data_IF_917883220714
#
_entry.id   IF_917883220714
#
_cell.length_a   1.000
_cell.length_b   1.000
_cell.length_c   1.000
_cell.angle_alpha   90.00
_cell.angle_beta   90.00
_cell.angle_gamma   90.00
#
_symmetry.space_group_name_H-M   'P 1'
#
loop_
_entity.id
_entity.type
_entity.pdbx_description
1 polymer ?
#
# COMPACT_ATOMS: atom_id res chain seq x y z
N UNK A 1 -17.16 -37.80 23.42
CA UNK A 1 -18.08 -36.43 22.58
C UNK A 1 -17.40 -35.98 21.44
N UNK A 2 -17.39 -36.26 20.40
CA UNK A 2 -16.58 -35.99 19.12
C UNK A 2 -16.17 -34.69 19.06
N UNK A 3 -14.98 -34.37 19.01
CA UNK A 3 -14.32 -32.71 19.20
C UNK A 3 -14.94 -32.31 17.95
N UNK A 4 -16.12 -31.34 18.11
CA UNK A 4 -16.31 -30.55 16.47
C UNK A 4 -15.52 -30.01 16.37
N UNK A 5 -14.29 -30.28 15.35
CA UNK A 5 -13.51 -29.42 14.33
C UNK A 5 -14.13 -28.01 14.16
N UNK A 6 -13.68 -26.90 14.11
CA UNK A 6 -13.99 -25.61 14.22
C UNK A 6 -14.30 -25.55 12.60
N UNK A 7 -15.59 -25.25 12.12
CA UNK A 7 -14.82 -25.06 10.45
C UNK A 7 -13.61 -23.66 9.93
N UNK A 8 -13.31 -24.32 8.63
CA UNK A 8 -12.23 -23.36 8.30
C UNK A 8 -12.82 -22.88 7.33
N UNK A 9 -12.25 -21.43 7.44
CA UNK A 9 -12.83 -20.59 6.21
C UNK A 9 -12.01 -19.91 5.56
N UNK A 10 -12.03 -20.19 4.12
CA UNK A 10 -11.18 -19.79 3.05
C UNK A 10 -11.76 -18.91 1.82
N UNK A 11 -12.93 -17.67 2.84
CA UNK A 11 -13.54 -16.82 2.37
C UNK A 11 -12.27 -15.73 1.64
N UNK A 12 -12.33 -15.65 0.81
CA UNK A 12 -11.44 -14.66 -0.12
C UNK A 12 -11.73 -13.10 0.02
N UNK A 13 -13.33 -12.70 0.77
CA UNK A 13 -13.16 -11.45 0.90
C UNK A 13 -14.67 -11.46 1.84
N UNK A 14 -14.99 -11.27 2.54
CA UNK A 14 -14.28 -11.00 4.21
C UNK A 14 -13.58 -12.15 4.63
N UNK A 15 -12.42 -11.53 4.86
CA UNK A 15 -11.13 -12.83 5.60
C UNK A 15 -11.61 -13.00 6.80
N UNK A 16 -11.35 -14.57 7.16
CA UNK A 16 -10.99 -14.91 8.74
C UNK A 16 -10.28 -13.68 9.84
N UNK A 17 -11.22 -13.39 10.93
CA UNK A 17 -11.04 -12.79 11.73
C UNK A 17 -10.01 -13.41 12.67
N UNK A 18 -9.14 -13.08 13.38
CA UNK A 18 -8.54 -13.45 14.65
C UNK A 18 -10.09 -13.81 15.72
N UNK A 19 -9.66 -15.17 16.35
CA UNK A 19 -11.09 -15.50 17.48
C UNK A 19 -10.90 -14.41 18.43
N UNK A 20 -9.78 -14.09 18.87
CA UNK A 20 -9.08 -12.93 20.02
C UNK A 20 -9.82 -12.03 20.01
N UNK A 21 -9.85 -11.20 19.01
CA UNK A 21 -10.21 -9.97 17.81
C UNK A 21 -11.82 -10.03 18.29
N UNK A 22 -12.38 -11.05 17.44
CA UNK A 22 -13.83 -11.43 17.69
C UNK A 22 -14.44 -11.29 19.05
N UNK A 23 -13.70 -11.93 20.10
CA UNK A 23 -13.71 -12.36 21.62
C UNK A 23 -14.06 -10.90 22.12
N UNK A 24 -12.93 -10.47 22.04
CA UNK A 24 -12.66 -8.92 22.39
C UNK A 24 -14.05 -7.71 22.37
N UNK A 25 -14.00 -7.95 20.67
CA UNK A 25 -15.28 -6.93 20.33
C UNK A 25 -16.63 -6.94 20.89
N UNK A 26 -16.67 -8.80 20.98
CA UNK A 26 -18.01 -9.11 21.80
C UNK A 26 -18.24 -8.65 23.47
N UNK A 27 -17.24 -8.94 23.99
CA UNK A 27 -17.42 -8.43 25.66
C UNK A 27 -17.50 -7.20 25.88
N UNK A 28 -16.61 -6.13 24.42
CA UNK A 28 -16.77 -4.67 24.83
C UNK A 28 -18.04 -3.75 24.56
N UNK A 29 -18.87 -4.96 23.12
CA UNK A 29 -19.79 -4.71 22.64
C UNK A 29 -20.67 -3.52 22.78
N UNK A 30 -21.37 -4.23 24.25
CA UNK A 30 -22.69 -3.10 24.98
C UNK A 30 -22.03 -2.22 25.72
N UNK A 31 -20.66 -2.22 26.51
CA UNK A 31 -19.68 -0.81 26.98
C UNK A 31 -19.02 -1.25 26.71
N UNK A 32 -17.87 -0.52 25.88
CA UNK A 32 -16.80 -0.09 25.27
C UNK A 32 -15.75 0.45 26.47
N UNK A 33 -15.07 -0.07 27.31
CA UNK A 33 -14.05 0.28 28.06
C UNK A 33 -14.72 0.45 29.48
N UNK A 34 -16.11 0.09 29.79
CA UNK A 34 -17.18 0.67 30.85
C UNK A 34 -17.53 1.84 30.72
N UNK A 35 -17.80 2.42 29.41
CA UNK A 35 -18.22 3.57 29.35
C UNK A 35 -19.74 3.76 29.87
N UNK A 36 -20.32 2.52 29.57
CA UNK A 36 -21.72 2.01 29.68
C UNK A 36 -22.09 2.52 27.92
N UNK A 37 -21.58 2.75 27.42
CA UNK A 37 -21.86 3.21 25.77
C UNK A 37 -21.16 2.11 24.95
N UNK A 38 -22.01 1.33 23.89
CA UNK A 38 -21.35 0.79 22.96
C UNK A 38 -20.96 1.83 22.12
N UNK A 39 -19.47 1.00 21.62
CA UNK A 39 -18.92 2.03 20.46
C UNK A 39 -19.23 2.36 19.25
N UNK A 40 -20.82 2.05 18.90
CA UNK A 40 -21.48 2.05 17.54
C UNK A 40 -22.34 2.77 17.88
N UNK A 41 -22.61 3.91 19.26
CA UNK A 41 -23.24 4.93 20.29
C UNK A 41 -22.05 6.55 20.56
N UNK A 42 -20.94 6.09 20.30
CA UNK A 42 -19.93 7.13 20.49
C UNK A 42 -20.31 7.91 19.34
N UNK A 43 -20.11 9.20 19.77
CA UNK A 43 -19.78 10.70 18.69
C UNK A 43 -18.59 10.07 17.95
N UNK A 44 -18.24 10.36 16.94
CA UNK A 44 -16.81 10.85 16.17
C UNK A 44 -16.20 11.34 16.64
N UNK A 45 -16.61 12.75 17.76
CA UNK A 45 -15.71 13.81 17.90
C UNK A 45 -15.92 13.86 19.36
N UNK A 46 -16.39 12.79 20.55
CA UNK A 46 -15.95 12.42 21.71
C UNK A 46 -14.59 12.03 21.79
N UNK A 47 -13.68 12.43 23.36
CA UNK A 47 -12.69 12.14 23.48
C UNK A 47 -12.01 10.61 23.32
N UNK A 48 -12.99 9.78 23.65
CA UNK A 48 -13.18 8.30 24.01
C UNK A 48 -12.86 7.83 22.48
N UNK A 49 -13.81 8.53 21.14
CA UNK A 49 -13.53 8.02 19.92
C UNK A 49 -12.28 8.08 19.21
N UNK A 50 -11.70 9.47 19.68
CA UNK A 50 -10.59 10.26 19.19
C UNK A 50 -9.61 9.07 19.61
N UNK A 51 -9.28 8.78 20.72
CA UNK A 51 -8.41 7.62 21.45
C UNK A 51 -8.38 5.96 20.56
N UNK A 52 -9.45 5.62 20.08
CA UNK A 52 -9.66 5.12 19.02
C UNK A 52 -9.11 4.58 18.17
N UNK A 53 -9.23 6.17 17.10
CA UNK A 53 -8.56 6.40 16.22
C UNK A 53 -7.40 6.62 15.77
N UNK A 54 -7.05 7.31 17.00
CA UNK A 54 -5.43 7.75 17.35
C UNK A 54 -4.36 6.56 17.90
N UNK A 55 -5.33 5.53 18.29
CA UNK A 55 -4.82 4.08 18.68
C UNK A 55 -4.64 3.34 17.14
N UNK A 56 -5.39 3.08 16.61
CA UNK A 56 -5.24 2.70 14.84
C UNK A 56 -4.53 2.92 14.07
N UNK A 57 -3.84 4.42 14.38
CA UNK A 57 -3.35 5.22 13.20
C UNK A 57 -1.62 4.90 13.55
N UNK A 58 -2.00 4.80 15.28
CA UNK A 58 -0.46 4.24 16.26
C UNK A 58 -0.19 3.26 15.45
N UNK A 59 -0.67 2.28 15.50
CA UNK A 59 -0.47 0.73 15.47
C UNK A 59 -0.33 0.77 14.36
N UNK A 60 -0.93 0.89 13.02
CA UNK A 60 -0.73 1.31 11.49
C UNK A 60 0.99 1.50 11.29
N UNK A 61 0.98 2.71 11.81
CA UNK A 61 2.53 3.41 11.62
C UNK A 61 3.52 2.92 11.99
N UNK A 62 3.31 2.27 13.52
CA UNK A 62 4.33 1.37 13.88
C UNK A 62 4.43 -0.31 13.18
N UNK A 63 3.50 -0.61 12.98
CA UNK A 63 3.44 -2.10 12.20
C UNK A 63 3.95 -1.99 11.08
N UNK A 64 3.35 -1.09 9.90
CA UNK A 64 4.25 -0.68 8.90
C UNK A 64 5.41 0.29 8.86
N UNK A 65 5.97 0.86 9.65
CA UNK A 65 6.79 1.82 10.43
C UNK A 65 6.60 3.12 9.36
N UNK A 66 5.45 3.13 8.76
CA UNK A 66 4.92 4.56 7.85
C UNK A 66 5.85 5.89 8.30
N UNK A 67 6.53 6.58 7.74
CA UNK A 67 7.43 8.14 8.11
C UNK A 67 6.58 8.72 8.27
N UNK A 68 7.12 9.96 9.45
CA UNK A 68 6.55 11.03 9.71
C UNK A 68 6.28 11.93 8.63
N UNK A 69 6.67 11.78 7.52
CA UNK A 69 6.21 12.78 6.37
C UNK A 69 5.13 11.85 5.26
N UNK A 70 4.32 10.89 5.74
CA UNK A 70 3.09 10.15 5.20
C UNK A 70 2.20 10.55 6.13
N UNK A 71 1.21 10.26 5.62
CA UNK A 71 -0.28 10.22 5.93
C UNK A 71 -1.18 8.99 5.73
N UNK A 72 -1.92 8.61 7.30
CA UNK A 72 -2.68 7.38 7.10
C UNK A 72 -4.24 7.81 7.26
N UNK A 73 -4.71 7.62 6.36
CA UNK A 73 -6.13 7.84 6.14
C UNK A 73 -7.46 6.37 6.38
N UNK A 74 -8.12 7.17 6.88
CA UNK A 74 -9.24 5.75 7.48
C UNK A 74 -10.19 6.14 6.19
N UNK A 75 -11.10 5.10 5.06
CA UNK A 75 -11.96 6.37 4.52
C UNK A 75 -13.15 4.90 4.42
N UNK A 76 -14.34 6.16 3.98
CA UNK A 76 -14.83 4.84 3.76
C UNK A 76 -15.43 4.51 1.76
N UNK A 77 -15.83 3.65 1.10
CA UNK A 77 -15.68 3.54 -0.36
C UNK A 77 -15.01 2.30 -1.44
N UNK A 78 -14.37 1.61 0.07
CA UNK A 78 -13.29 0.33 -0.18
C UNK A 78 -12.80 0.56 -1.14
N UNK A 79 -11.99 -0.45 -1.52
CA UNK A 79 -10.72 -0.69 -2.62
C UNK A 79 -11.06 0.20 -4.20
N UNK A 80 -12.37 0.24 -4.45
CA UNK A 80 -12.93 0.42 -5.57
C UNK A 80 -13.23 2.26 -6.08
N UNK A 81 -13.31 2.47 -4.58
CA UNK A 81 -13.91 3.54 -4.13
C UNK A 81 -12.67 4.55 -4.44
N UNK A 82 -12.07 3.96 -4.05
CA UNK A 82 -10.24 4.56 -3.89
C UNK A 82 -9.66 4.81 -5.66
N UNK A 83 -10.18 2.98 -6.45
CA UNK A 83 -9.69 3.67 -7.57
C UNK A 83 -9.63 5.08 -8.50
N UNK A 84 -11.15 5.47 -7.95
CA UNK A 84 -11.70 6.90 -8.81
C UNK A 84 -11.38 8.04 -7.94
N UNK A 85 -10.76 7.98 -6.94
CA UNK A 85 -10.49 9.18 -6.03
C UNK A 85 -8.65 9.36 -5.99
N UNK A 86 -7.94 8.15 -6.66
CA UNK A 86 -6.90 8.51 -6.66
C UNK A 86 -6.15 8.92 -8.12
N UNK A 87 -7.23 8.52 -9.03
CA UNK A 87 -6.89 8.81 -10.79
C UNK A 87 -7.18 10.72 -10.47
N UNK A 88 -8.41 10.87 -9.55
CA UNK A 88 -9.17 12.01 -9.99
C UNK A 88 -8.17 12.87 -9.27
N UNK A 89 -7.45 12.56 -7.95
CA UNK A 89 -6.51 13.47 -7.53
C UNK A 89 -4.96 13.62 -8.18
N UNK A 90 -4.97 12.53 -8.80
CA UNK A 90 -3.26 12.43 -8.94
C UNK A 90 -2.75 12.70 -10.72
N UNK A 91 -4.28 12.13 -11.58
CA UNK A 91 -4.10 12.24 -12.95
C UNK A 91 -4.29 13.71 -13.65
N UNK A 92 -4.20 14.63 -12.21
CA UNK A 92 -4.47 16.23 -12.87
C UNK A 92 -2.70 16.52 -13.22
N UNK A 93 -2.00 15.77 -12.85
CA UNK A 93 -0.50 16.50 -12.95
C UNK A 93 0.16 16.91 -14.03
N UNK A 94 -0.45 15.76 -14.59
CA UNK A 94 0.16 15.61 -16.07
C UNK A 94 -0.76 15.27 -17.35
N UNK A 95 -1.90 14.94 -17.02
CA UNK A 95 -2.89 13.93 -17.60
C UNK A 95 -2.61 13.04 -18.24
N UNK A 96 -1.89 12.37 -17.80
CA UNK A 96 -1.45 10.75 -18.00
C UNK A 96 -1.10 10.03 -16.50
N UNK A 97 -1.42 8.67 -16.97
CA UNK A 97 -1.18 8.02 -15.71
C UNK A 97 -0.71 6.47 -15.89
N UNK A 98 0.24 5.67 -16.02
CA UNK A 98 0.76 4.35 -16.41
C UNK A 98 0.29 3.23 -15.31
N UNK A 99 0.04 2.08 -16.25
CA UNK A 99 -0.92 0.64 -15.59
C UNK A 99 -0.19 -0.41 -15.78
N UNK A 100 0.08 -0.66 -14.49
CA UNK A 100 0.67 -2.61 -14.96
C UNK A 100 -0.18 -3.51 -14.72
N UNK A 101 -1.40 -3.53 -15.75
CA UNK A 101 -2.39 -4.21 -15.39
C UNK A 101 -1.92 -5.88 -15.73
N UNK A 102 -2.16 -6.58 -14.56
CA UNK A 102 -1.94 -7.71 -14.62
C UNK A 102 -3.02 -9.06 -14.11
N UNK A 103 -4.37 -8.47 -13.87
CA UNK A 103 -4.88 -9.42 -13.40
C UNK A 103 -6.63 -7.98 -13.50
N UNK A 104 -7.66 -8.36 -12.76
CA UNK A 104 -9.04 -7.95 -12.91
C UNK A 104 -8.79 -6.79 -12.08
N UNK A 105 -8.23 -6.35 -10.63
CA UNK A 105 -8.22 -5.60 -9.93
C UNK A 105 -7.61 -4.29 -10.67
N UNK A 106 -6.38 -3.95 -10.95
CA UNK A 106 -5.74 -3.37 -11.76
C UNK A 106 -6.40 -2.98 -13.07
N UNK A 107 -7.08 -4.07 -13.84
CA UNK A 107 -7.56 -3.83 -15.23
C UNK A 107 -9.16 -2.97 -14.81
N UNK A 108 -9.66 -3.20 -13.51
CA UNK A 108 -10.93 -2.23 -12.97
C UNK A 108 -10.35 -0.89 -12.25
N UNK A 109 -9.21 -0.72 -12.22
CA UNK A 109 -8.11 0.36 -11.44
C UNK A 109 -8.23 1.05 -13.14
N UNK A 110 -7.63 0.49 -13.73
CA UNK A 110 -7.15 1.71 -15.08
C UNK A 110 -8.21 1.96 -15.77
N UNK A 111 -9.68 0.72 -15.60
CA UNK A 111 -10.55 1.68 -16.44
C UNK A 111 -11.63 2.61 -15.53
N UNK A 112 -12.01 3.21 -14.18
CA UNK A 112 -11.96 3.80 -13.52
C UNK A 112 -11.23 4.76 -13.97
N UNK A 113 -9.76 5.08 -14.12
CA UNK A 113 -8.85 6.22 -14.40
C UNK A 113 -9.54 6.89 -15.77
N UNK A 114 -9.35 5.69 -16.73
CA UNK A 114 -9.74 6.19 -17.55
C UNK A 114 -10.61 7.70 -18.00
N UNK A 115 -11.83 7.65 -16.87
CA UNK A 115 -13.01 8.67 -16.87
C UNK A 115 -11.86 10.01 -16.53
N UNK A 116 -10.87 9.83 -16.27
CA UNK A 116 -9.95 11.35 -15.49
C UNK A 116 -8.95 11.93 -16.44
N UNK A 117 -8.30 10.93 -17.56
CA UNK A 117 -6.81 10.94 -18.14
C UNK A 117 -6.48 9.72 -18.84
N UNK A 118 -5.58 10.19 -19.34
CA UNK A 118 -4.86 9.22 -20.82
C UNK A 118 -4.60 7.91 -20.02
N UNK A 119 -4.55 6.74 -20.52
CA UNK A 119 -3.92 5.66 -19.16
C UNK A 119 -3.16 5.18 -20.52
N UNK A 120 -1.90 5.12 -20.24
CA UNK A 120 -0.88 4.21 -20.63
C UNK A 120 -0.61 3.12 -19.62
N UNK A 121 -0.84 1.66 -20.70
CA UNK A 121 -0.45 0.39 -20.53
C UNK A 121 0.95 0.00 -20.39
N UNK A 122 1.26 -0.78 -19.38
CA UNK A 122 2.98 -0.48 -19.76
C UNK A 122 3.81 -1.54 -20.56
N UNK A 123 2.77 -2.46 -20.33
CA UNK A 123 2.79 -3.60 -20.61
C UNK A 123 1.48 -4.74 -21.76
N UNK A 124 1.53 -4.67 -22.87
CA UNK A 124 0.35 -5.37 -23.33
C UNK A 124 0.00 -6.67 -21.87
N UNK A 125 -1.83 -7.11 -22.16
CA UNK A 125 -1.65 -7.70 -21.45
C UNK A 125 -1.05 -9.13 -21.78
N UNK A 126 -0.65 -10.40 -20.57
CA UNK A 126 0.02 -11.40 -21.00
C UNK A 126 -0.81 -12.24 -21.65
N UNK A 127 -0.06 -13.14 -22.94
CA UNK A 127 -0.85 -13.83 -23.63
C UNK A 127 -1.26 -15.09 -22.40
N UNK A 128 -0.31 -15.49 -21.90
CA UNK A 128 -1.00 -16.42 -20.35
C UNK A 128 -0.97 -15.98 -19.09
N UNK A 129 -2.41 -16.11 -18.22
CA UNK A 129 -2.44 -16.31 -17.34
C UNK A 129 -1.73 -16.22 -16.18
N UNK A 130 -1.43 -15.06 -15.22
CA UNK A 130 -0.16 -15.99 -14.46
C UNK A 130 0.88 -15.16 -14.33
N UNK A 131 1.95 -14.10 -15.19
CA UNK A 131 3.17 -14.10 -15.75
C UNK A 131 3.12 -12.63 -15.47
N UNK A 132 4.21 -11.97 -14.40
CA UNK A 132 4.06 -10.44 -15.12
C UNK A 132 5.28 -10.50 -15.32
N UNK A 133 5.60 -9.60 -16.61
CA UNK A 133 6.54 -9.34 -17.52
C UNK A 133 7.77 -9.12 -16.94
N UNK A 134 8.81 -8.90 -16.83
CA UNK A 134 10.02 -8.86 -16.82
C UNK A 134 10.13 -7.34 -16.79
N UNK A 135 10.64 -6.59 -15.44
CA UNK A 135 10.29 -5.16 -15.44
C UNK A 135 11.34 -4.21 -16.23
N UNK A 136 11.94 -4.58 -16.95
CA UNK A 136 13.25 -4.43 -18.51
C UNK A 136 11.91 -3.88 -19.34
N UNK A 137 11.24 -4.51 -19.48
CA UNK A 137 10.23 -4.67 -20.96
C UNK A 137 9.23 -3.84 -20.62
N UNK A 138 9.03 -2.90 -19.31
CA UNK A 138 8.04 -2.16 -19.44
C UNK A 138 8.17 -0.79 -19.97
N UNK A 139 6.86 -0.31 -20.93
CA UNK A 139 7.05 0.84 -21.79
C UNK A 139 6.56 1.95 -20.55
N UNK A 140 6.77 2.42 -19.74
CA UNK A 140 6.96 3.72 -18.99
C UNK A 140 6.80 5.13 -19.04
N UNK A 141 6.12 5.78 -19.35
CA UNK A 141 5.77 7.39 -19.60
C UNK A 141 6.42 8.16 -18.44
N UNK A 142 7.93 8.69 -18.80
CA UNK A 142 8.78 9.48 -17.51
C UNK A 142 8.17 10.70 -17.31
N UNK A 143 6.67 11.01 -17.95
CA UNK A 143 5.66 12.18 -17.44
C UNK A 143 4.38 11.66 -17.17
N UNK A 144 4.39 10.53 -17.12
CA UNK A 144 3.07 9.71 -16.05
C UNK A 144 3.29 10.51 -14.62
N UNK A 145 1.88 11.33 -14.43
CA UNK A 145 1.38 11.38 -13.06
C UNK A 145 1.61 10.54 -11.78
N UNK A 146 1.59 9.59 -12.28
CA UNK A 146 1.84 8.01 -10.98
C UNK A 146 1.74 7.16 -11.76
N UNK A 147 2.41 5.77 -11.37
CA UNK A 147 2.89 4.49 -11.95
C UNK A 147 1.86 3.40 -10.98
N UNK A 148 0.86 2.91 -11.47
CA UNK A 148 -0.48 1.99 -10.88
C UNK A 148 0.30 0.66 -10.97
N UNK A 149 0.38 -0.28 -10.02
CA UNK A 149 -0.26 -2.06 -9.91
C UNK A 149 -0.88 -2.03 -8.47
N UNK A 150 -1.38 -3.50 -9.08
CA UNK A 150 -2.20 -4.27 -8.06
C UNK A 150 -0.98 -5.43 -7.69
N UNK A 151 -0.48 -5.15 -6.32
CA UNK A 151 -0.07 -6.14 -5.75
C UNK A 151 0.08 -7.37 -5.59
N UNK A 152 -1.57 -7.97 -4.97
CA UNK A 152 -1.58 -9.32 -5.23
C UNK A 152 -3.00 -9.52 -6.11
N UNK A 153 -3.24 -9.74 -7.16
CA UNK A 153 -4.82 -9.97 -7.75
C UNK A 153 -5.17 -11.23 -7.60
N UNK A 154 -6.07 -11.38 -6.60
CA UNK A 154 -7.07 -12.32 -5.57
C UNK A 154 -7.33 -12.84 -6.57
N UNK A 155 -8.63 -12.97 -7.56
CA UNK A 155 -9.38 -13.57 -8.87
C UNK A 155 -7.78 -14.46 -9.75
N UNK A 156 -6.75 -14.03 -10.23
CA UNK A 156 -6.20 -14.67 -11.04
C UNK A 156 -5.05 -15.49 -10.16
N UNK A 157 -4.82 -14.78 -8.63
CA UNK A 157 -3.95 -15.31 -7.62
C UNK A 157 -2.19 -14.94 -8.39
N UNK A 158 -2.56 -13.92 -8.80
CA UNK A 158 -1.04 -13.19 -9.10
C UNK A 158 -0.49 -12.61 -7.90
N UNK A 159 0.64 -12.56 -7.60
CA UNK A 159 1.62 -11.08 -6.73
C UNK A 159 2.67 -11.32 -7.26
N UNK A 160 2.80 -10.11 -7.13
CA UNK A 160 3.92 -9.04 -7.41
C UNK A 160 5.10 -10.15 -6.85
N UNK A 161 6.17 -9.99 -7.08
CA UNK A 161 7.81 -11.00 -6.47
C UNK A 161 8.72 -9.81 -5.94
N UNK A 162 8.39 -8.36 -6.49
CA UNK A 162 9.36 -7.43 -6.30
C UNK A 162 8.11 -6.13 -5.86
N UNK A 163 9.12 -4.95 -5.98
CA UNK A 163 8.18 -3.16 -5.98
C UNK A 163 8.63 -2.90 -6.96
N UNK A 164 8.01 -2.17 -8.14
CA UNK A 164 8.38 -1.68 -9.38
C UNK A 164 9.26 -0.33 -8.83
N UNK A 165 10.04 -0.54 -9.76
CA UNK A 165 10.80 0.73 -9.86
C UNK A 165 10.29 1.80 -11.16
N UNK A 166 9.31 2.55 -10.43
CA UNK A 166 8.74 3.72 -11.03
C UNK A 166 9.78 5.14 -12.04
N UNK A 167 10.94 4.92 -11.72
CA UNK A 167 12.32 5.71 -12.68
C UNK A 167 12.11 7.08 -11.86
N UNK A 168 11.11 7.17 -11.04
CA UNK A 168 11.12 8.56 -10.09
C UNK A 168 9.87 9.48 -10.38
N UNK A 169 8.80 8.78 -10.74
CA UNK A 169 7.44 9.15 -10.83
C UNK A 169 6.59 8.27 -9.80
N UNK A 170 5.80 8.97 -9.27
CA UNK A 170 4.92 8.82 -7.97
C UNK A 170 4.60 7.07 -8.21
N UNK A 171 4.70 6.25 -7.48
CA UNK A 171 4.28 4.50 -7.20
C UNK A 171 3.08 5.00 -6.90
N UNK A 172 2.33 4.00 -6.79
CA UNK A 172 0.83 3.68 -6.19
C UNK A 172 0.41 2.47 -6.76
N UNK A 173 -0.15 1.64 -5.48
CA UNK A 173 -0.17 0.19 -4.90
C UNK A 173 -1.37 -0.20 -4.40
N UNK A 174 -2.31 -0.88 -4.83
CA UNK A 174 -3.13 -1.46 -4.39
C UNK A 174 -2.51 -3.06 -3.84
N UNK A 175 -2.57 -2.79 -2.28
CA UNK A 175 -2.55 -4.17 -1.54
C UNK A 175 -3.54 -4.52 -0.78
N UNK A 176 -5.43 -4.36 -1.75
CA UNK A 176 -6.02 -4.66 -0.46
C UNK A 176 -6.32 -6.05 -0.06
N UNK A 177 -5.17 -7.16 -0.31
CA UNK A 177 -5.07 -8.45 -0.11
C UNK A 177 -3.76 -9.29 0.24
N UNK A 178 -2.95 -8.22 0.47
CA UNK A 178 -1.43 -8.79 0.87
C UNK A 178 -0.78 -7.54 1.74
N UNK A 179 -1.64 -6.26 2.08
CA UNK A 179 -1.13 -5.64 3.23
C UNK A 179 -0.84 -6.32 4.27
N UNK A 180 0.20 -5.49 4.87
CA UNK A 180 1.03 -6.63 6.13
C UNK A 180 1.49 -8.00 6.13
N UNK A 181 1.07 -8.72 4.97
CA UNK A 181 0.98 -10.18 5.21
C UNK A 181 3.14 -10.14 4.42
N UNK A 182 4.07 -9.37 4.57
CA UNK A 182 4.98 -9.07 4.35
C UNK A 182 5.89 -8.26 4.66
N UNK A 183 7.23 -8.13 5.64
CA UNK A 183 8.15 -6.96 5.65
C UNK A 183 8.27 -6.08 4.44
N UNK A 184 8.80 -4.66 4.57
CA UNK A 184 9.03 -3.92 3.76
C UNK A 184 8.41 -4.07 2.22
N UNK A 185 6.52 -3.99 2.20
CA UNK A 185 5.91 -4.08 1.12
C UNK A 185 4.55 -2.65 1.82
N UNK A 186 5.29 -1.35 1.74
CA UNK A 186 4.37 -0.42 1.58
C UNK A 186 3.79 0.33 0.80
N UNK A 187 2.86 1.47 0.89
CA UNK A 187 1.91 1.65 -0.16
C UNK A 187 2.76 3.40 -0.14
N UNK A 188 3.70 3.54 -1.48
CA UNK A 188 4.10 4.75 -1.89
C UNK A 188 2.93 5.89 -2.43
N UNK A 189 2.85 7.03 -2.01
CA UNK A 189 2.41 7.97 -3.12
C UNK A 189 3.11 9.06 -2.70
N UNK A 190 4.11 9.46 -4.02
CA UNK A 190 5.29 11.16 -3.73
C UNK A 190 4.20 11.61 -4.39
N UNK A 191 4.49 12.84 -3.45
CA UNK A 191 4.45 14.16 -4.47
C UNK A 191 6.07 14.51 -4.51
N UNK A 192 6.08 15.39 -5.56
CA UNK A 192 7.14 16.02 -5.58
C UNK A 192 7.07 17.13 -5.18
N UNK A 193 7.63 17.31 -3.87
CA UNK A 193 8.56 18.80 -3.31
C UNK A 193 9.50 18.71 -3.08
N UNK A 194 10.56 19.44 -3.31
CA UNK A 194 12.04 19.80 -3.53
C UNK A 194 12.87 19.07 -1.70
N UNK A 195 13.19 18.55 -2.44
CA UNK A 195 15.27 18.73 -1.75
C UNK A 195 15.99 17.29 -1.51
N UNK A 196 17.30 17.25 -2.93
CA UNK A 196 18.12 16.23 -3.06
C UNK A 196 18.59 15.49 -1.59
N UNK A 197 17.72 15.06 -0.54
CA UNK A 197 18.38 14.46 0.65
C UNK A 197 17.99 13.66 1.33
N UNK A 198 16.03 13.23 1.11
CA UNK A 198 15.47 12.20 1.76
C UNK A 198 15.36 11.04 0.60
N UNK A 199 16.42 10.09 0.99
CA UNK A 199 16.02 8.58 0.30
C UNK A 199 14.81 8.23 0.87
N UNK A 200 14.17 7.44 -0.40
CA UNK A 200 13.16 7.14 -0.10
C UNK A 200 12.57 6.02 0.84
N UNK A 201 11.28 6.02 1.05
CA UNK A 201 11.01 4.95 1.95
C UNK A 201 10.71 3.96 1.44
N UNK A 202 11.80 3.21 1.58
CA UNK A 202 12.54 1.87 0.72
C UNK A 202 11.92 0.81 0.99
N UNK A 203 11.00 0.00 0.10
CA UNK A 203 11.16 -0.93 0.37
C UNK A 203 11.90 -2.06 -0.39
N UNK A 204 13.35 -1.49 0.13
CA UNK A 204 14.74 -2.72 -0.22
C UNK A 204 14.64 -3.63 0.77
N UNK A 205 14.39 -5.04 -1.02
CA UNK A 205 14.85 -6.37 0.10
C UNK A 205 16.09 -6.63 0.41
N UNK A 206 16.17 -6.53 2.03
CA UNK A 206 17.34 -6.75 2.37
C UNK A 206 17.81 -8.35 1.88
N UNK A 207 18.65 -8.11 0.36
CA UNK A 207 18.85 -9.51 0.18
C UNK A 207 20.27 -8.92 0.43
N UNK A 208 20.75 -9.50 1.76
CA UNK A 208 21.99 -9.88 1.79
C UNK A 208 22.58 -10.94 0.64
N UNK A 209 23.71 -11.10 -0.14
CA UNK A 209 24.02 -12.47 -0.48
C UNK A 209 24.13 -11.94 -2.21
N UNK A 210 24.94 -11.37 -3.16
CA UNK A 210 26.14 -11.31 -3.78
C UNK A 210 27.32 -10.92 -3.44
N UNK A 211 28.45 -12.43 -3.91
CA UNK A 211 29.46 -11.53 -3.95
C UNK A 211 29.98 -11.55 -5.70
N UNK A 212 31.28 -10.10 -5.49
CA UNK A 212 32.14 -10.41 -6.95
C UNK A 212 31.62 -8.65 -7.29
N UNK A 213 31.85 -7.56 -6.81
CA UNK A 213 32.18 -7.10 -7.62
C UNK A 213 32.64 -5.48 -6.81
N UNK A 214 34.00 -4.34 -7.32
CA UNK A 214 34.69 -3.93 -6.30
C UNK A 214 34.22 -2.49 -6.30
N UNK A 215 34.36 -1.86 -5.21
CA UNK A 215 33.96 -0.64 -4.52
C UNK A 215 34.71 0.55 -5.20
N UNK A 216 34.17 0.94 -6.18
CA UNK A 216 34.65 2.57 -6.31
C UNK A 216 34.31 3.37 -5.15
N UNK A 217 35.63 3.63 -4.14
CA UNK A 217 34.95 4.95 -3.36
C UNK A 217 35.60 6.20 -4.13
N UNK A 218 34.43 6.85 -3.72
CA UNK A 218 34.31 8.24 -4.04
C UNK A 218 34.60 9.25 -2.76
N UNK A 219 35.76 9.01 -2.03
CA UNK A 219 36.07 10.08 -0.78
C UNK A 219 35.48 11.36 -1.38
N UNK A 220 34.45 12.34 0.07
CA UNK A 220 34.25 13.04 -0.05
C UNK A 220 34.62 13.72 1.66
N UNK A 221 35.60 14.77 1.38
CA UNK A 221 36.30 14.98 3.00
C UNK A 221 35.10 15.77 3.24
N UNK A 222 34.75 15.74 4.82
CA UNK A 222 34.56 17.07 5.46
C UNK A 222 35.20 17.68 6.54
N UNK A 223 35.68 18.93 6.62
CA UNK A 223 36.54 18.97 7.81
C UNK A 223 35.87 19.40 8.67
N UNK A 224 36.06 18.51 10.03
CA UNK A 224 35.59 19.25 11.61
C UNK A 224 36.05 20.58 11.37
N UNK A 225 35.75 21.83 11.88
CA UNK A 225 35.87 22.70 12.79
C UNK A 225 35.09 22.49 14.18
N UNK A 226 35.91 22.15 15.29
CA UNK A 226 35.26 22.49 16.78
C UNK A 226 35.45 24.28 17.27
N UNK A 227 34.44 24.69 17.59
CA UNK A 227 34.91 26.06 18.80
C UNK A 227 33.75 26.76 19.58
N UNK A 228 33.45 26.83 20.53
CA UNK A 228 32.85 27.74 21.47
C UNK A 228 31.20 27.45 21.36
#
# INVERSE_FOLDING_TARGET
>A
MSSKQSPINFGAGPGKIPKEVLEAAQEEFLSYQNTGFSVTELSHRSQTYAEINGNAESNLRKLLNVPVNYKILFVHGGGQGLFSAVAMNLIKTAGTADYAVAGIWSHIAATEAKKYGTINYVFPKPSSSGVIPDEASWNLNPNASYVYYCDNETIQGIEYPFVPDSKGVPLVVDMSSSIMTKKNRCFQVRGNYSSSSEKPWNCRIGNSHHPGRPIRACNGHMPFHPQL
#
